data_IF_210073817481
#
_entry.id   IF_210073817481
#
_cell.length_a   1.000
_cell.length_b   1.000
_cell.length_c   1.000
_cell.angle_alpha   90.00
_cell.angle_beta   90.00
_cell.angle_gamma   90.00
#
_symmetry.space_group_name_H-M   'P 1'
#
loop_
_entity.id
_entity.type
_entity.pdbx_description
1 polymer ?
#
# COMPACT_ATOMS: atom_id res chain seq x y z
N UNK A 1 -15.58 -9.00 20.83
CA UNK A 1 -15.24 -7.77 21.00
C UNK A 1 -13.92 -7.22 20.25
N UNK A 2 -13.27 -8.67 20.37
CA UNK A 2 -11.60 -9.07 19.35
C UNK A 2 -11.65 -7.90 17.89
N UNK A 3 -12.82 -7.76 17.45
CA UNK A 3 -12.90 -7.45 15.74
C UNK A 3 -12.39 -5.78 16.12
N UNK A 4 -12.95 -4.97 17.09
CA UNK A 4 -12.93 -3.97 17.15
C UNK A 4 -11.88 -3.47 17.47
N UNK A 5 -11.11 -4.23 18.54
CA UNK A 5 -9.62 -3.92 18.54
C UNK A 5 -9.04 -4.17 17.72
N UNK A 6 -8.97 -5.12 16.93
CA UNK A 6 -8.50 -5.70 16.16
C UNK A 6 -8.34 -4.11 14.95
N UNK A 7 -9.49 -3.83 14.55
CA UNK A 7 -9.35 -2.69 13.53
C UNK A 7 -9.13 -0.93 14.41
N UNK A 8 -8.93 -0.98 15.40
CA UNK A 8 -8.50 0.20 16.44
C UNK A 8 -6.69 -0.03 16.43
N UNK A 9 -6.34 -1.35 16.33
CA UNK A 9 -4.85 -1.46 16.24
C UNK A 9 -4.49 -1.09 14.78
N UNK A 10 -4.78 -1.47 13.59
CA UNK A 10 -4.92 -1.45 12.21
C UNK A 10 -4.93 0.28 11.52
N UNK A 11 -5.92 0.88 12.28
CA UNK A 11 -6.24 1.87 12.14
C UNK A 11 -4.99 2.84 12.90
N UNK A 12 -4.72 2.45 14.22
CA UNK A 12 -3.69 3.28 14.77
C UNK A 12 -2.43 2.96 14.30
N UNK A 13 -2.11 1.67 13.39
CA UNK A 13 -0.52 1.98 12.92
C UNK A 13 -0.87 2.48 11.04
N UNK A 14 -1.82 2.40 10.82
CA UNK A 14 -1.62 3.48 9.17
C UNK A 14 -1.40 4.64 9.59
N UNK A 15 -2.26 5.30 10.79
CA UNK A 15 -1.73 6.75 10.95
C UNK A 15 -0.32 6.95 11.68
N UNK A 16 0.28 6.04 12.13
CA UNK A 16 1.63 5.96 12.13
C UNK A 16 2.36 6.29 10.70
N UNK A 17 1.81 5.75 9.71
CA UNK A 17 2.30 5.82 8.65
C UNK A 17 3.43 4.37 8.22
N UNK A 18 3.02 3.18 8.97
CA UNK A 18 3.52 2.05 8.68
C UNK A 18 3.16 1.63 7.61
N UNK A 19 3.78 0.70 6.59
CA UNK A 19 3.43 0.07 5.50
C UNK A 19 2.21 -0.68 5.59
N UNK A 20 1.27 -0.78 4.92
CA UNK A 20 -0.20 -1.33 5.20
C UNK A 20 -0.12 -3.08 4.92
N UNK A 21 0.87 -3.76 4.76
CA UNK A 21 1.44 -5.46 4.65
C UNK A 21 1.49 -5.27 6.47
N UNK A 22 2.70 -4.41 6.63
CA UNK A 22 2.65 -4.67 8.36
C UNK A 22 1.63 -4.48 9.51
N UNK A 23 0.47 -3.17 9.07
CA UNK A 23 -0.35 -3.69 9.66
C UNK A 23 -1.69 -4.89 9.57
N UNK A 24 -1.35 -5.21 8.37
CA UNK A 24 -2.35 -6.22 8.06
C UNK A 24 -1.68 -7.97 9.03
N UNK A 25 -0.15 -7.53 9.33
CA UNK A 25 0.42 -9.20 9.78
C UNK A 25 0.15 -8.31 11.60
N UNK A 26 -0.10 -7.77 11.76
CA UNK A 26 0.25 -6.99 13.42
C UNK A 26 -1.61 -7.28 13.87
N UNK A 27 -2.49 -7.05 12.92
CA UNK A 27 -4.07 -7.41 13.10
C UNK A 27 -4.11 -9.36 13.18
N UNK A 28 -3.72 -9.95 12.09
CA UNK A 28 -3.73 -11.02 12.26
C UNK A 28 -2.62 -11.73 13.39
N UNK A 29 -1.72 -11.30 13.72
CA UNK A 29 -0.92 -11.57 15.34
C UNK A 29 -1.37 -11.62 16.13
N UNK A 30 -2.27 -10.31 16.43
CA UNK A 30 -2.79 -9.47 17.67
C UNK A 30 -4.07 -11.20 17.71
N UNK A 31 -5.19 -11.15 16.14
CA UNK A 31 -5.71 -11.94 16.30
C UNK A 31 -5.81 -13.43 16.81
N UNK A 32 -4.27 -14.33 16.39
CA UNK A 32 -3.67 -15.61 16.75
C UNK A 32 -3.65 -15.42 17.93
N UNK A 33 -3.46 -14.27 18.91
CA UNK A 33 -2.87 -14.77 20.19
C UNK A 33 -4.35 -14.02 21.46
N UNK A 34 -5.30 -13.30 21.29
CA UNK A 34 -6.13 -13.01 21.99
C UNK A 34 -7.35 -13.66 20.90
N UNK A 35 -7.62 -14.07 19.72
CA UNK A 35 -8.81 -14.72 19.30
C UNK A 35 -9.17 -15.87 19.87
N UNK A 36 -10.03 -16.66 20.53
CA UNK A 36 -10.12 -17.57 20.98
C UNK A 36 -10.70 -18.56 19.49
N UNK A 37 -10.48 -18.26 18.39
CA UNK A 37 -10.76 -18.88 16.99
C UNK A 37 -9.98 -19.96 16.95
N UNK A 38 -10.58 -21.23 16.26
CA UNK A 38 -9.77 -22.23 16.34
C UNK A 38 -8.51 -21.98 15.24
N UNK A 39 -7.09 -22.27 15.02
CA UNK A 39 -6.17 -21.50 14.69
C UNK A 39 -6.24 -22.37 12.74
N UNK A 40 -6.86 -23.05 12.80
CA UNK A 40 -7.07 -23.49 11.56
C UNK A 40 -7.84 -22.85 10.26
N UNK A 41 -8.69 -22.38 11.34
CA UNK A 41 -9.66 -21.24 10.35
C UNK A 41 -9.47 -19.89 10.02
N UNK A 42 -8.54 -19.34 11.30
CA UNK A 42 -7.61 -18.09 10.90
C UNK A 42 -6.26 -18.17 9.93
N UNK A 43 -5.81 -19.57 9.86
CA UNK A 43 -4.69 -19.94 9.00
C UNK A 43 -5.49 -20.13 7.53
N UNK A 44 -6.49 -21.00 7.22
CA UNK A 44 -7.06 -21.04 6.04
C UNK A 44 -7.84 -19.92 5.22
N UNK A 45 -8.37 -18.49 6.48
CA UNK A 45 -9.14 -17.55 5.76
C UNK A 45 -8.06 -16.56 5.36
N UNK A 46 -7.24 -16.32 5.92
CA UNK A 46 -5.56 -15.63 6.12
C UNK A 46 -5.27 -15.19 4.38
N UNK A 47 -4.97 -17.20 4.18
CA UNK A 47 -4.19 -17.35 3.10
C UNK A 47 -4.94 -17.17 1.90
N UNK A 48 -6.46 -17.31 2.31
CA UNK A 48 -7.35 -17.21 0.71
C UNK A 48 -7.20 -15.29 0.77
N UNK A 49 -7.17 -14.70 1.57
CA UNK A 49 -6.90 -13.03 2.08
C UNK A 49 -5.64 -12.92 1.40
N UNK A 50 -4.47 -13.03 1.54
CA UNK A 50 -3.36 -12.71 0.57
C UNK A 50 -3.10 -13.30 -0.64
N UNK A 51 -4.32 -14.42 -0.91
CA UNK A 51 -4.23 -14.77 -2.54
C UNK A 51 -5.11 -14.04 -3.34
N UNK A 52 -5.96 -13.09 -2.67
CA UNK A 52 -6.39 -12.52 -3.56
C UNK A 52 -5.30 -11.24 -3.59
N UNK A 53 -6.01 -10.76 -5.21
CA UNK A 53 -5.08 -10.27 -6.60
C UNK A 53 -5.41 -8.59 -6.05
N UNK A 54 -5.88 -8.48 -5.06
CA UNK A 54 -6.59 -6.61 -4.64
C UNK A 54 -5.29 -6.58 -3.54
N UNK A 55 -5.30 -7.55 -2.49
CA UNK A 55 -3.76 -7.46 -1.30
C UNK A 55 -2.54 -7.82 -2.08
N UNK A 56 -2.31 -8.36 -2.77
CA UNK A 56 -1.19 -8.28 -3.46
C UNK A 56 -0.53 -7.00 -4.43
N UNK A 57 -2.04 -7.03 -5.51
CA UNK A 57 -1.58 -5.95 -5.74
C UNK A 57 -0.99 -4.38 -5.23
N UNK A 58 -2.02 -4.17 -4.20
CA UNK A 58 -1.43 -2.82 -2.99
C UNK A 58 -0.16 -2.93 -2.53
N UNK A 59 0.10 -4.46 -2.07
CA UNK A 59 1.43 -4.71 -1.76
C UNK A 59 2.88 -4.21 -2.62
N UNK A 60 2.72 -4.46 -4.10
CA UNK A 60 3.12 -4.85 -5.33
C UNK A 60 3.51 -2.86 -5.65
N UNK A 61 2.02 -2.38 -5.13
CA UNK A 61 2.41 -0.83 -5.55
C UNK A 61 3.09 0.01 -4.07
N UNK A 62 2.73 -0.15 -3.13
CA UNK A 62 3.58 0.15 -2.08
C UNK A 62 4.87 0.14 -2.29
N UNK A 63 5.62 -1.26 -2.38
CA UNK A 63 6.79 -1.54 -2.70
C UNK A 63 7.33 -1.15 -4.03
N UNK A 64 6.43 -1.08 -5.07
CA UNK A 64 7.04 -0.04 -6.19
C UNK A 64 7.42 1.83 -5.98
N UNK A 65 6.07 1.78 -5.45
CA UNK A 65 6.35 3.60 -4.89
C UNK A 65 7.69 3.92 -4.11
N UNK A 66 8.26 2.70 -3.37
CA UNK A 66 9.09 2.80 -2.38
C UNK A 66 10.87 2.86 -3.10
N UNK A 67 10.52 2.19 -4.10
CA UNK A 67 11.71 2.07 -5.07
C UNK A 67 11.69 2.88 -6.31
N UNK A 68 10.57 3.35 -6.50
CA UNK A 68 10.35 4.57 -7.46
C UNK A 68 10.83 5.71 -7.02
N UNK A 69 10.62 6.08 -5.56
CA UNK A 69 11.31 7.11 -4.55
C UNK A 69 12.95 7.30 -4.52
N UNK A 70 13.37 5.75 -4.48
CA UNK A 70 14.74 5.22 -4.29
C UNK A 70 15.47 5.47 -5.09
N UNK A 71 15.14 4.79 -6.17
CA UNK A 71 16.05 4.79 -7.76
C UNK A 71 15.97 5.89 -8.19
N UNK A 72 15.51 6.95 -8.10
CA UNK A 72 14.98 8.39 -8.47
C UNK A 72 14.27 8.40 -9.98
N UNK A 73 13.85 6.93 -10.24
CA UNK A 73 13.30 7.09 -11.73
C UNK A 73 12.10 7.67 -11.94
N UNK A 74 11.34 7.51 -11.03
CA UNK A 74 10.61 8.94 -10.72
C UNK A 74 11.09 10.05 -11.12
N UNK A 75 11.57 10.83 -10.81
CA UNK A 75 12.45 12.16 -10.90
C UNK A 75 13.07 12.18 -12.71
N UNK A 76 13.41 10.64 -13.38
CA UNK A 76 13.82 10.80 -14.73
C UNK A 76 12.79 10.53 -15.26
N UNK A 77 11.98 10.01 -15.00
CA UNK A 77 10.75 10.04 -15.97
C UNK A 77 10.04 11.48 -16.16
N UNK A 78 10.03 11.87 -15.04
CA UNK A 78 9.42 13.22 -14.77
C UNK A 78 10.31 14.59 -15.75
N UNK A 79 11.36 14.15 -15.40
CA UNK A 79 12.49 15.59 -16.33
C UNK A 79 12.14 14.48 -18.01
N UNK A 80 12.31 13.21 -18.33
CA UNK A 80 12.03 13.13 -19.68
C UNK A 80 10.58 13.94 -20.33
N UNK A 81 8.99 13.66 -19.37
CA UNK A 81 8.16 14.07 -19.74
C UNK A 81 7.68 15.63 -20.11
N UNK A 82 8.76 16.43 -19.01
CA UNK A 82 9.22 18.26 -19.24
C UNK A 82 9.65 18.33 -20.24
N UNK A 83 10.94 17.46 -20.75
CA UNK A 83 11.57 17.98 -21.84
C UNK A 83 10.84 17.66 -23.30
N UNK A 84 9.82 16.82 -23.18
CA UNK A 84 8.64 16.33 -24.32
C UNK A 84 7.75 17.48 -24.39
N UNK A 85 6.89 18.02 -23.39
CA UNK A 85 6.23 19.18 -22.94
C UNK A 85 6.31 20.43 -23.02
N UNK A 86 7.79 20.43 -23.11
CA UNK A 86 8.53 22.00 -22.97
C UNK A 86 8.71 22.87 -22.32
N UNK A 87 9.46 23.49 -21.83
CA UNK A 87 10.12 24.20 -20.56
C UNK A 87 9.04 25.58 -19.92
N UNK A 88 8.11 25.15 -20.45
CA UNK A 88 6.51 26.46 -19.28
C UNK A 88 6.92 25.81 -17.77
N UNK A 89 6.82 26.56 -16.89
CA UNK A 89 6.81 26.65 -15.86
C UNK A 89 5.43 25.99 -14.85
N UNK A 90 4.71 25.22 -15.68
CA UNK A 90 3.49 24.51 -14.99
C UNK A 90 3.37 22.86 -15.80
N UNK A 91 4.65 22.29 -15.92
CA UNK A 91 4.91 20.91 -16.45
C UNK A 91 4.53 20.06 -15.95
N UNK A 92 4.71 19.64 -14.59
CA UNK A 92 3.65 18.80 -13.87
C UNK A 92 1.85 18.53 -14.04
N UNK A 93 1.70 19.74 -13.81
CA UNK A 93 0.08 19.54 -13.98
C UNK A 93 -0.56 18.97 -15.60
N UNK A 94 0.18 20.14 -16.77
CA UNK A 94 -0.16 20.14 -17.73
C UNK A 94 -0.14 18.43 -17.80
N UNK A 95 1.00 17.58 -17.73
CA UNK A 95 1.42 16.70 -17.66
C UNK A 95 0.28 15.43 -16.99
N UNK A 96 0.07 15.37 -16.11
CA UNK A 96 -1.21 15.34 -15.01
C UNK A 96 -2.27 15.16 -16.33
N UNK A 97 -2.85 16.36 -16.90
CA UNK A 97 -4.26 16.67 -17.31
C UNK A 97 -3.49 15.60 -19.03
N UNK A 98 -3.02 15.61 -19.42
CA UNK A 98 -2.33 14.89 -20.60
C UNK A 98 -2.30 13.88 -20.97
N UNK A 99 -1.82 13.13 -19.63
CA UNK A 99 -1.87 11.98 -19.48
C UNK A 99 -3.84 11.12 -18.82
N UNK A 100 -4.61 12.33 -17.99
CA UNK A 100 -5.83 11.69 -17.95
C UNK A 100 -6.73 11.21 -18.83
N UNK A 101 -6.56 12.45 -19.60
CA UNK A 101 -7.58 12.71 -21.18
C UNK A 101 -6.67 11.25 -21.97
#
# INVERSE_FOLDING_TARGET
>A
MDIIIDLAILIGLLVLGVPVPFCFMAAVLFMFTLGNYDPMFIMATGFHKINSMAVLCILFFILMGGLMSSTGVASRLVNISDSILGRKKSGLGTVSIVSCA
#
